data_IF_987020304225
#
_entry.id   IF_987020304225
#
_cell.length_a   1.000
_cell.length_b   1.000
_cell.length_c   1.000
_cell.angle_alpha   90.00
_cell.angle_beta   90.00
_cell.angle_gamma   90.00
#
_symmetry.space_group_name_H-M   'P 1'
#
loop_
_entity.id
_entity.type
_entity.pdbx_description
1 polymer ?
#
# COMPACT_ATOMS: atom_id res chain seq x y z
N UNK A 1 8.85 12.79 -1.14
CA UNK A 1 8.54 14.26 -1.81
C UNK A 1 8.98 14.18 -3.51
N UNK A 2 9.84 14.85 -3.14
CA UNK A 2 10.65 14.52 -4.12
C UNK A 2 10.49 13.51 -5.21
N UNK A 3 10.48 12.76 -4.85
CA UNK A 3 10.59 11.33 -6.22
C UNK A 3 9.47 11.72 -6.47
N UNK A 4 8.14 11.78 -5.54
CA UNK A 4 6.62 12.00 -6.18
C UNK A 4 6.77 12.96 -6.88
N UNK A 5 7.18 14.10 -7.16
CA UNK A 5 7.60 15.07 -7.48
C UNK A 5 7.84 14.95 -8.95
N UNK A 6 8.74 14.15 -9.13
CA UNK A 6 9.62 13.74 -9.98
C UNK A 6 8.78 13.22 -11.00
N UNK A 7 8.31 12.31 -10.43
CA UNK A 7 7.12 10.97 -11.29
C UNK A 7 6.39 11.20 -11.59
N UNK A 8 5.45 12.69 -10.99
CA UNK A 8 4.12 13.12 -11.44
C UNK A 8 4.52 14.05 -12.66
N UNK A 9 6.23 14.96 -12.68
CA UNK A 9 6.58 15.74 -13.95
C UNK A 9 6.42 15.34 -15.49
N UNK A 10 6.72 13.78 -15.29
CA UNK A 10 6.41 13.29 -16.57
C UNK A 10 5.39 12.55 -16.62
N UNK A 11 4.59 13.11 -15.86
CA UNK A 11 2.92 12.52 -16.75
C UNK A 11 2.97 11.14 -16.81
N UNK A 12 3.29 10.24 -16.02
CA UNK A 12 2.82 8.53 -15.83
C UNK A 12 1.63 8.43 -15.89
N UNK A 13 1.32 6.89 -16.42
CA UNK A 13 0.28 6.39 -16.44
C UNK A 13 -0.47 5.48 -14.80
N UNK A 14 0.99 4.77 -14.47
CA UNK A 14 1.45 4.55 -13.40
C UNK A 14 2.19 4.71 -12.41
N UNK A 15 2.02 5.06 -10.97
CA UNK A 15 2.79 5.47 -10.26
C UNK A 15 3.16 4.61 -9.38
N UNK A 16 4.45 3.95 -9.32
CA UNK A 16 4.91 3.01 -8.26
C UNK A 16 5.55 3.46 -7.18
N UNK A 17 5.28 3.00 -6.07
CA UNK A 17 6.28 3.72 -4.50
C UNK A 17 6.47 2.53 -3.85
N UNK A 18 7.12 2.39 -3.44
CA UNK A 18 8.16 1.82 -2.63
C UNK A 18 8.14 2.17 -0.68
N UNK A 19 7.75 1.83 -0.45
CA UNK A 19 7.43 2.16 1.22
C UNK A 19 7.67 3.80 1.48
N UNK A 20 6.57 4.54 0.90
CA UNK A 20 6.78 5.81 0.93
C UNK A 20 6.48 6.65 1.90
N UNK A 21 6.31 5.80 2.78
CA UNK A 21 6.13 6.53 4.50
C UNK A 21 7.25 6.23 5.31
N UNK A 22 8.49 5.28 4.71
CA UNK A 22 9.44 5.08 5.65
C UNK A 22 10.48 5.96 6.12
N UNK A 23 10.31 6.06 7.28
CA UNK A 23 11.35 7.00 8.15
C UNK A 23 10.74 8.19 8.45
N UNK A 24 8.97 8.36 8.39
CA UNK A 24 8.80 9.67 8.58
C UNK A 24 8.33 9.74 10.04
N UNK A 25 7.51 10.69 10.24
CA UNK A 25 7.10 10.97 11.70
C UNK A 25 5.74 10.44 11.06
N UNK A 26 4.67 10.57 12.15
CA UNK A 26 2.86 11.32 11.55
C UNK A 26 2.31 11.73 10.86
N UNK A 27 3.11 12.80 11.39
CA UNK A 27 2.31 14.23 10.86
C UNK A 27 3.26 14.23 9.03
N UNK A 28 4.17 14.03 8.65
CA UNK A 28 4.70 13.92 7.38
C UNK A 28 4.07 12.65 6.53
N UNK A 29 3.45 11.33 7.41
CA UNK A 29 3.03 10.38 6.55
C UNK A 29 1.75 10.67 6.59
N UNK A 30 0.92 11.22 7.27
CA UNK A 30 -0.38 11.93 6.81
C UNK A 30 -0.35 12.88 5.62
N UNK A 31 0.78 13.64 5.54
CA UNK A 31 0.69 14.35 4.68
C UNK A 31 0.89 13.54 3.09
N UNK A 32 1.52 12.30 2.85
CA UNK A 32 1.96 11.75 2.30
C UNK A 32 0.83 10.91 1.47
N UNK A 33 -0.53 10.04 2.60
CA UNK A 33 -1.35 9.69 2.58
C UNK A 33 -2.22 10.27 1.81
N UNK A 34 -2.52 11.71 2.46
CA UNK A 34 -3.31 12.97 1.71
C UNK A 34 -3.14 12.89 0.19
N UNK A 35 -1.90 13.27 -0.09
CA UNK A 35 -1.14 13.25 -1.61
C UNK A 35 -1.56 12.07 -2.38
N UNK A 36 -1.48 10.77 -1.72
CA UNK A 36 -1.95 9.55 -2.60
C UNK A 36 -3.61 9.93 -2.71
N UNK A 37 -4.09 10.07 -1.70
CA UNK A 37 -5.59 10.00 -2.01
C UNK A 37 -5.95 11.36 -3.27
N UNK A 38 -5.47 12.50 -3.21
CA UNK A 38 -5.52 13.25 -4.64
C UNK A 38 -4.92 12.80 -5.60
N UNK A 39 -3.99 11.77 -5.61
CA UNK A 39 -3.35 11.29 -6.96
C UNK A 39 -4.05 10.02 -7.43
N UNK A 40 -4.69 9.78 -6.72
CA UNK A 40 -5.65 8.21 -7.33
C UNK A 40 -6.60 8.87 -7.88
N UNK A 41 -7.10 9.75 -7.99
CA UNK A 41 -8.16 10.02 -9.10
C UNK A 41 -7.70 10.38 -10.18
N UNK A 42 -6.74 10.17 -10.82
CA UNK A 42 -5.23 10.88 -11.89
C UNK A 42 -4.71 9.36 -12.11
N UNK A 43 -4.31 8.79 -11.40
CA UNK A 43 -3.04 8.02 -11.75
C UNK A 43 -3.64 6.30 -11.18
N UNK A 44 -3.28 5.66 -12.04
CA UNK A 44 -3.04 4.46 -11.17
C UNK A 44 -1.70 4.18 -10.46
N UNK A 45 -1.78 3.70 -9.17
CA UNK A 45 -1.02 3.90 -7.76
C UNK A 45 -0.69 2.28 -7.54
N UNK A 46 0.44 1.96 -7.67
CA UNK A 46 1.06 0.63 -6.64
C UNK A 46 2.09 1.30 -5.61
N UNK A 47 1.73 0.26 -4.68
CA UNK A 47 2.50 0.74 -3.53
C UNK A 47 2.99 -0.79 -2.73
N UNK A 48 4.13 -0.68 -2.62
CA UNK A 48 4.79 -1.91 -1.58
C UNK A 48 5.16 -0.86 -0.38
N UNK A 49 4.97 -1.95 0.22
CA UNK A 49 4.67 -1.16 2.23
C UNK A 49 4.70 -2.79 3.20
N UNK A 50 5.65 -2.82 3.78
CA UNK A 50 5.51 -3.57 5.23
C UNK A 50 4.26 -3.24 6.37
N UNK A 51 4.00 -1.87 6.35
CA UNK A 51 2.99 -1.21 6.88
C UNK A 51 1.69 -1.95 6.58
N UNK A 52 1.13 -2.62 7.18
CA UNK A 52 -0.60 -3.14 6.70
C UNK A 52 -0.96 -1.74 7.18
N UNK A 53 -1.26 -1.35 8.15
CA UNK A 53 -1.90 -0.30 8.57
C UNK A 53 -2.22 0.91 8.00
N UNK A 54 -0.73 1.37 7.00
CA UNK A 54 -1.04 1.95 5.84
C UNK A 54 -1.72 1.47 4.29
N UNK A 55 -1.40 0.34 4.01
CA UNK A 55 -1.89 -0.69 3.63
C UNK A 55 -3.44 -0.64 3.55
N UNK A 56 -4.19 -0.79 4.60
CA UNK A 56 -5.66 -0.47 4.92
C UNK A 56 -6.00 0.76 4.73
N UNK A 57 -5.74 1.99 4.85
CA UNK A 57 -6.06 3.21 4.85
C UNK A 57 -6.06 3.21 3.73
N UNK A 58 -5.05 3.59 2.85
CA UNK A 58 -4.73 3.83 1.32
C UNK A 58 -5.17 3.07 0.11
N UNK A 59 -4.82 1.89 0.60
CA UNK A 59 -5.81 0.81 -0.87
C UNK A 59 -6.61 0.51 -0.78
N UNK A 60 -7.64 0.22 -2.24
CA UNK A 60 -8.59 -0.53 -2.56
C UNK A 60 -8.55 -1.86 -2.71
N UNK A 61 -7.18 -2.06 -3.77
CA UNK A 61 -6.93 -3.38 -3.45
C UNK A 61 -5.63 -3.83 -3.18
N UNK A 62 -5.78 -4.51 -2.64
CA UNK A 62 -4.36 -5.17 -1.66
C UNK A 62 -3.76 -6.62 -2.27
N UNK A 63 -2.62 -7.08 -2.86
CA UNK A 63 -1.99 -8.22 -2.75
C UNK A 63 -0.84 -8.27 -1.59
N UNK A 64 -1.39 -9.87 -0.70
CA UNK A 64 -0.36 -9.90 0.02
C UNK A 64 0.57 -11.17 -0.55
N UNK A 65 2.04 -10.65 -0.77
CA UNK A 65 3.11 -11.33 -0.98
C UNK A 65 3.90 -12.55 0.21
N UNK A 66 4.43 -13.38 -0.28
CA UNK A 66 5.12 -14.17 0.94
C UNK A 66 6.06 -15.03 0.16
N UNK A 67 7.98 -14.62 0.03
CA UNK A 67 8.52 -16.09 -0.47
C UNK A 67 8.20 -15.63 -1.74
N UNK A 68 8.36 -14.59 -2.47
CA UNK A 68 8.22 -14.19 -4.08
C UNK A 68 6.51 -15.08 -4.58
N UNK A 69 5.72 -15.38 -3.88
CA UNK A 69 4.37 -15.97 -4.27
C UNK A 69 3.22 -14.83 -3.88
N UNK A 70 2.56 -14.66 -4.75
CA UNK A 70 1.12 -13.92 -4.45
C UNK A 70 0.19 -14.76 -3.84
N UNK A 71 -0.03 -14.44 -2.36
CA UNK A 71 -0.94 -15.52 -1.61
C UNK A 71 -2.05 -14.83 -1.81
N UNK A 72 -2.69 -13.98 -1.90
CA UNK A 72 -4.03 -13.70 -1.76
C UNK A 72 -4.07 -12.05 -3.04
N UNK A 73 -5.24 -12.14 -3.41
CA UNK A 73 -5.55 -10.32 -3.76
C UNK A 73 -6.40 -10.57 -3.57
N UNK A 74 -7.16 -9.48 -3.55
CA UNK A 74 -8.74 -8.93 -3.51
C UNK A 74 -9.08 -7.30 -2.77
N UNK A 75 -10.12 -7.23 -2.41
CA UNK A 75 -10.02 -5.75 -2.38
C UNK A 75 -9.94 -5.55 -0.71
N UNK A 76 -9.35 -4.56 -0.68
CA UNK A 76 -8.67 -4.41 1.01
C UNK A 76 -9.32 -4.51 2.14
N UNK A 77 -10.93 -4.36 1.84
CA UNK A 77 -11.23 -4.48 3.26
C UNK A 77 -11.77 -5.88 3.65
N UNK A 78 -11.69 -6.56 2.71
CA UNK A 78 -11.72 -7.82 2.62
C UNK A 78 -10.37 -8.62 2.78
N UNK A 79 -9.31 -8.05 2.58
CA UNK A 79 -8.39 -9.14 2.63
C UNK A 79 -7.72 -8.40 4.41
N UNK A 80 -8.74 -7.82 4.77
CA UNK A 80 -7.85 -6.88 5.62
C UNK A 80 -9.18 -7.49 6.99
N UNK A 81 -9.89 -7.86 6.75
CA UNK A 81 -11.03 -8.52 7.33
C UNK A 81 -11.27 -9.74 7.59
N UNK A 82 -11.61 -10.23 6.96
CA UNK A 82 -12.24 -11.68 6.28
C UNK A 82 -11.32 -12.37 4.94
N UNK A 83 -10.14 -12.62 5.36
CA UNK A 83 -9.17 -13.22 4.36
C UNK A 83 -9.24 -14.56 3.85
N UNK A 84 -9.26 -15.16 2.95
CA UNK A 84 -9.47 -16.56 1.99
C UNK A 84 -8.36 -17.45 2.54
N UNK A 85 -7.36 -17.04 3.10
CA UNK A 85 -6.00 -17.63 3.12
C UNK A 85 -5.49 -17.97 4.43
N UNK A 86 -5.63 -18.71 4.51
CA UNK A 86 -4.42 -18.70 6.35
C UNK A 86 -3.23 -18.44 6.74
N UNK A 87 -2.81 -18.36 6.14
CA UNK A 87 -1.37 -17.17 5.73
C UNK A 87 -1.93 -15.81 5.98
N UNK A 88 -2.58 -15.44 5.52
CA UNK A 88 -2.98 -14.25 5.18
C UNK A 88 -3.11 -13.60 6.94
N UNK A 89 -4.19 -14.52 7.08
CA UNK A 89 -4.90 -14.11 8.34
C UNK A 89 -3.80 -13.93 9.41
N UNK A 90 -2.41 -15.15 9.26
CA UNK A 90 -1.88 -15.26 10.11
C UNK A 90 -1.01 -13.78 10.12
N UNK A 91 -0.42 -13.61 9.07
CA UNK A 91 0.12 -12.32 9.12
C UNK A 91 -0.60 -11.33 9.61
N UNK A 92 -1.58 -10.71 9.45
CA UNK A 92 -2.09 -9.83 9.52
C UNK A 92 -2.88 -9.72 11.37
N UNK A 93 -2.74 -11.09 11.71
CA UNK A 93 -2.64 -11.18 13.44
C UNK A 93 -1.28 -11.69 13.89
N UNK A 94 -0.33 -11.28 13.19
CA UNK A 94 0.56 -10.96 13.69
C UNK A 94 1.45 -12.70 14.03
N UNK A 95 0.92 -13.80 13.74
CA UNK A 95 1.45 -15.03 13.81
C UNK A 95 2.25 -15.37 12.63
N UNK A 96 2.62 -14.72 12.10
CA UNK A 96 3.63 -15.30 11.47
C UNK A 96 5.01 -14.28 12.06
N UNK A 97 5.97 -15.24 12.12
CA UNK A 97 7.57 -15.31 12.57
C UNK A 97 7.94 -13.80 12.80
#
# INVERSE_FOLDING_TARGET
RLCIARAIAVDPEVILMDEPCSALDPIATAKIEELIHELRGRYAIAIVTHNMQQAARVSQRTAFFHLGEVVEYGKTSEIFTNPREQRTQDYITGRYG
#
